data_IF_099887572342
#
_entry.id   IF_099887572342
#
_cell.length_a   1.000
_cell.length_b   1.000
_cell.length_c   1.000
_cell.angle_alpha   90.00
_cell.angle_beta   90.00
_cell.angle_gamma   90.00
#
_symmetry.space_group_name_H-M   'P 1'
#
loop_
_entity.id
_entity.type
_entity.pdbx_description
1 polymer ?
#
# COMPACT_ATOMS: atom_id res chain seq x y z
N UNK A 1 9.85 -22.10 -5.49
CA UNK A 1 9.69 -20.59 -4.72
C UNK A 1 8.52 -19.85 -3.85
N UNK A 2 9.73 -19.59 -3.31
CA UNK A 2 9.15 -19.16 -1.74
C UNK A 2 9.00 -17.70 -1.98
N UNK A 3 7.50 -16.94 -1.76
CA UNK A 3 7.62 -15.68 -1.58
C UNK A 3 6.42 -15.22 -0.49
N UNK A 4 7.09 -14.03 -0.07
CA UNK A 4 6.47 -13.25 0.89
C UNK A 4 5.02 -11.97 0.25
N UNK A 5 4.06 -12.78 0.65
CA UNK A 5 2.60 -11.80 -0.03
C UNK A 5 2.42 -10.56 0.84
N UNK A 6 3.16 -10.07 1.68
CA UNK A 6 2.90 -9.15 2.58
C UNK A 6 3.85 -8.20 3.54
N UNK A 7 4.45 -7.26 2.75
CA UNK A 7 5.69 -6.68 2.71
C UNK A 7 4.99 -5.32 2.51
N UNK A 8 4.65 -4.47 3.84
CA UNK A 8 4.22 -3.08 3.47
C UNK A 8 5.34 -1.88 3.07
N UNK A 9 5.67 -1.33 1.92
CA UNK A 9 6.04 -0.01 2.05
C UNK A 9 5.68 1.19 2.60
N UNK A 10 6.54 1.91 2.61
CA UNK A 10 6.12 3.32 3.18
C UNK A 10 6.36 4.92 2.40
N UNK A 11 5.95 5.50 1.94
CA UNK A 11 6.66 6.43 1.20
C UNK A 11 6.64 7.61 2.48
N UNK A 12 7.78 7.46 3.04
CA UNK A 12 8.45 8.25 4.25
C UNK A 12 8.54 10.31 3.73
N UNK A 13 8.81 10.13 2.41
CA UNK A 13 8.59 11.83 2.26
C UNK A 13 7.48 11.95 1.96
N UNK A 14 6.45 11.59 1.41
CA UNK A 14 5.06 11.90 0.84
C UNK A 14 4.61 12.30 2.71
N UNK A 15 4.62 11.16 3.56
CA UNK A 15 4.25 11.25 5.16
C UNK A 15 4.88 12.14 5.38
N UNK A 16 5.78 12.83 5.25
CA UNK A 16 6.85 13.41 6.07
C UNK A 16 6.10 15.03 5.24
N UNK A 17 5.85 15.24 4.19
CA UNK A 17 5.34 16.43 3.52
C UNK A 17 3.92 16.60 4.14
N UNK A 18 2.88 15.34 4.02
CA UNK A 18 1.52 15.86 4.25
C UNK A 18 1.69 16.13 5.75
N UNK A 19 2.01 16.11 6.34
CA UNK A 19 2.73 16.08 7.83
C UNK A 19 2.68 17.68 8.28
N UNK A 20 3.75 17.96 7.45
CA UNK A 20 4.71 19.53 7.24
C UNK A 20 3.52 20.65 6.88
N UNK A 21 2.63 19.77 5.93
CA UNK A 21 1.41 20.89 5.58
C UNK A 21 0.53 20.77 5.80
N UNK A 22 0.55 20.19 7.35
CA UNK A 22 -0.86 20.11 8.12
C UNK A 22 -2.57 19.04 7.63
N UNK A 23 -1.63 18.57 7.31
CA UNK A 23 -3.10 17.52 6.14
C UNK A 23 -3.08 16.15 6.36
N UNK A 24 -2.15 15.79 7.08
CA UNK A 24 -2.21 13.70 7.72
C UNK A 24 -3.45 14.26 8.86
N UNK A 25 -3.88 12.99 9.03
CA UNK A 25 -4.67 12.78 10.26
C UNK A 25 -3.82 12.71 11.78
N UNK A 26 -4.67 13.15 12.85
CA UNK A 26 -4.04 12.85 13.90
C UNK A 26 -3.41 11.56 14.15
N UNK A 27 -4.06 10.36 13.59
CA UNK A 27 -4.06 8.62 13.91
C UNK A 27 -2.63 8.59 13.12
N UNK A 28 -2.33 9.24 12.51
CA UNK A 28 -1.24 9.44 11.58
C UNK A 28 0.29 9.00 12.82
N UNK A 29 -0.13 9.90 13.90
CA UNK A 29 1.02 9.79 14.91
C UNK A 29 1.37 8.53 15.40
N UNK A 30 1.03 7.83 15.77
CA UNK A 30 1.00 6.06 16.15
C UNK A 30 2.04 5.27 14.67
N UNK A 31 1.46 5.43 13.82
CA UNK A 31 1.87 5.14 12.37
C UNK A 31 3.37 5.55 12.77
N UNK A 32 3.72 6.85 12.42
CA UNK A 32 4.89 7.33 12.72
C UNK A 32 5.90 6.41 13.52
N UNK A 33 5.34 6.41 15.02
CA UNK A 33 6.12 5.63 16.12
C UNK A 33 6.86 4.08 15.43
N UNK A 34 5.59 3.18 14.66
CA UNK A 34 6.03 2.14 14.44
C UNK A 34 6.91 2.21 13.25
N UNK A 35 7.02 2.81 12.01
CA UNK A 35 7.84 4.07 11.05
C UNK A 35 8.96 4.27 11.38
N UNK A 36 9.32 4.54 12.46
CA UNK A 36 10.39 5.07 12.89
C UNK A 36 11.33 4.21 13.45
N UNK A 37 10.41 2.95 13.90
CA UNK A 37 10.92 1.35 14.67
C UNK A 37 11.47 0.74 13.72
N UNK A 38 10.65 0.48 12.30
CA UNK A 38 11.08 -0.22 11.17
C UNK A 38 12.46 0.59 10.51
N UNK A 39 12.11 2.01 10.67
CA UNK A 39 13.69 2.10 10.01
C UNK A 39 14.44 2.20 11.04
N UNK A 40 14.62 2.41 12.05
CA UNK A 40 15.99 2.16 13.35
C UNK A 40 16.74 1.13 13.16
N UNK A 41 15.58 0.02 12.51
CA UNK A 41 16.35 -1.32 12.24
C UNK A 41 17.02 -1.60 11.06
N UNK A 42 16.68 -0.84 9.94
CA UNK A 42 17.47 -0.53 9.12
C UNK A 42 18.92 0.48 8.97
N UNK A 43 18.66 1.31 10.79
CA UNK A 43 19.81 2.41 10.78
C UNK A 43 19.71 3.37 9.59
N UNK A 44 18.06 3.44 9.31
CA UNK A 44 17.63 4.57 8.20
C UNK A 44 16.98 5.81 9.31
N UNK A 45 17.21 7.24 8.94
CA UNK A 45 16.97 8.26 9.73
C UNK A 45 16.16 8.87 9.05
N UNK A 46 14.83 8.84 9.80
CA UNK A 46 13.16 9.36 8.96
C UNK A 46 13.25 10.53 8.70
N UNK A 47 14.31 11.48 9.28
CA UNK A 47 14.75 12.89 8.92
C UNK A 47 15.16 13.03 7.76
N UNK A 48 16.69 12.31 7.24
CA UNK A 48 17.53 12.11 6.66
C UNK A 48 16.93 12.51 5.17
N UNK A 49 17.94 12.71 4.11
CA UNK A 49 17.55 12.74 2.76
C UNK A 49 17.22 11.48 2.17
N UNK A 50 16.81 11.21 1.04
CA UNK A 50 16.45 9.72 -0.05
C UNK A 50 15.86 8.42 1.16
N UNK A 51 15.09 8.80 2.23
CA UNK A 51 14.65 7.91 3.06
C UNK A 51 14.29 6.99 2.37
N UNK A 52 13.21 7.06 1.24
CA UNK A 52 12.71 6.06 0.38
C UNK A 52 13.62 5.22 0.13
N UNK A 53 14.70 5.61 -0.66
CA UNK A 53 15.36 4.72 -1.58
C UNK A 53 16.20 3.96 -0.37
N UNK A 54 16.79 4.61 1.01
CA UNK A 54 17.79 3.69 1.74
C UNK A 54 16.66 2.69 2.61
N UNK A 55 15.58 2.67 2.64
CA UNK A 55 14.31 1.91 3.14
C UNK A 55 14.33 0.58 2.22
N UNK A 56 13.69 1.16 0.96
CA UNK A 56 13.96 0.02 -0.19
C UNK A 56 14.91 -0.66 -0.01
N UNK A 57 15.95 -0.29 -0.25
CA UNK A 57 17.25 -1.49 -0.57
C UNK A 57 17.25 -2.15 0.70
N UNK A 58 17.33 -1.41 2.19
CA UNK A 58 17.06 -2.48 3.34
C UNK A 58 16.29 -3.71 3.56
N UNK A 59 15.27 -3.09 2.97
CA UNK A 59 13.91 -4.21 2.50
C UNK A 59 14.36 -5.24 1.22
N UNK A 60 15.22 -4.43 0.51
CA UNK A 60 16.20 -5.93 -0.30
C UNK A 60 17.01 -6.78 -0.26
N UNK A 61 17.52 -6.31 0.76
CA UNK A 61 18.69 -6.69 1.47
C UNK A 61 18.14 -7.80 2.37
N UNK A 62 17.08 -7.84 3.17
CA UNK A 62 16.55 -8.57 3.65
C UNK A 62 16.14 -10.03 2.93
N UNK A 63 15.17 -9.24 1.76
CA UNK A 63 14.75 -10.84 1.03
C UNK A 63 16.06 -11.45 0.48
N UNK A 64 17.14 -10.84 0.32
CA UNK A 64 18.65 -11.40 -0.78
C UNK A 64 18.87 -12.20 0.44
N UNK A 65 19.10 -11.88 1.97
CA UNK A 65 20.09 -12.47 3.01
C UNK A 65 18.75 -13.83 3.39
N UNK A 66 17.60 -13.50 3.47
CA UNK A 66 16.41 -14.60 3.53
C UNK A 66 16.12 -15.96 2.68
N UNK A 67 15.41 -16.39 3.17
CA UNK A 67 15.33 -17.64 2.67
C UNK A 67 13.89 -17.43 1.42
N UNK A 68 13.69 -16.43 0.64
CA UNK A 68 12.55 -15.91 0.08
C UNK A 68 13.13 -15.88 -1.01
N UNK A 69 12.31 -16.13 -2.24
CA UNK A 69 12.41 -15.79 -3.55
C UNK A 69 12.19 -14.70 -3.98
N UNK A 70 11.21 -13.76 -3.79
CA UNK A 70 10.51 -12.82 -3.79
C UNK A 70 10.15 -12.17 -2.80
N UNK A 71 9.42 -10.99 -2.82
CA UNK A 71 8.62 -10.25 -1.36
C UNK A 71 7.39 -9.23 -2.86
N UNK A 72 6.21 -9.04 -2.26
CA UNK A 72 4.93 -8.51 -2.95
C UNK A 72 5.20 -7.34 -1.92
N UNK A 73 5.86 -6.27 -2.30
CA UNK A 73 5.61 -5.12 -2.13
C UNK A 73 4.20 -4.10 -2.57
N UNK A 74 3.57 -3.50 -0.88
CA UNK A 74 2.21 -3.23 -1.13
C UNK A 74 2.18 -2.09 -1.48
N UNK A 75 0.64 -1.22 -2.25
CA UNK A 75 0.49 -0.17 -1.90
C UNK A 75 -0.61 -0.09 -1.14
N UNK A 76 -1.06 1.10 -0.52
CA UNK A 76 -2.69 1.39 0.28
C UNK A 76 -3.49 2.35 -0.50
N UNK A 77 -4.35 2.45 -1.05
CA UNK A 77 -5.41 3.33 -1.29
C UNK A 77 -5.63 4.55 -0.30
N UNK A 78 -6.51 5.86 -0.56
CA UNK A 78 -7.09 6.59 0.05
C UNK A 78 -7.93 6.05 0.83
N UNK A 79 -9.18 6.55 1.43
CA UNK A 79 -10.28 6.21 1.81
C UNK A 79 -11.35 7.26 1.23
N UNK A 80 -12.09 6.03 0.49
CA UNK A 80 -13.62 6.68 -0.15
C UNK A 80 -14.30 6.78 0.20
N UNK A 81 -15.23 7.91 -0.35
CA UNK A 81 -17.15 7.63 -0.14
C UNK A 81 -17.80 6.68 -0.66
N UNK A 82 -19.04 6.36 -0.81
CA UNK A 82 -19.92 5.78 -1.51
C UNK A 82 -19.97 6.49 -2.96
N UNK A 83 -20.13 7.34 -2.71
CA UNK A 83 -20.21 8.67 -3.90
C UNK A 83 -18.76 8.56 -4.72
N UNK A 84 -17.67 7.75 -4.58
CA UNK A 84 -16.59 8.12 -4.78
C UNK A 84 -15.60 9.35 -4.93
N UNK A 85 -16.19 10.05 -3.71
CA UNK A 85 -15.11 11.23 -3.38
C UNK A 85 -13.89 10.59 -2.24
N UNK A 86 -12.71 11.16 -2.30
CA UNK A 86 -11.64 11.42 -1.19
C UNK A 86 -11.97 11.92 0.10
N UNK A 87 -11.59 10.95 1.17
CA UNK A 87 -11.63 11.18 2.49
C UNK A 87 -10.63 11.62 2.76
N UNK A 88 -9.71 12.41 2.98
CA UNK A 88 -8.34 12.90 3.53
C UNK A 88 -8.88 12.72 4.68
N UNK A 89 -9.40 13.70 5.64
CA UNK A 89 -9.62 13.47 7.17
C UNK A 89 -9.59 11.81 7.32
N UNK A 90 -10.06 10.81 6.86
CA UNK A 90 -10.00 9.17 7.13
C UNK A 90 -8.99 8.46 6.47
N UNK A 91 -8.18 9.26 6.25
CA UNK A 91 -7.58 8.57 5.31
C UNK A 91 -5.94 8.67 6.05
N UNK A 92 -5.70 7.45 7.23
CA UNK A 92 -4.21 7.47 8.22
C UNK A 92 -3.10 7.33 7.31
N UNK A 93 -2.80 6.53 6.44
CA UNK A 93 -1.72 6.34 5.47
C UNK A 93 -2.36 5.98 3.94
N UNK A 94 -1.47 6.79 3.19
CA UNK A 94 -1.92 6.74 1.57
C UNK A 94 -0.24 6.33 1.69
N UNK A 95 -0.07 4.97 0.18
CA UNK A 95 0.97 4.68 -0.17
C UNK A 95 0.59 4.55 -2.12
N UNK A 96 0.94 5.36 -2.24
CA UNK A 96 0.86 5.62 -3.88
C UNK A 96 1.14 4.50 -4.65
N UNK A 97 0.32 4.20 -5.55
CA UNK A 97 0.93 2.90 -6.35
C UNK A 97 1.57 2.86 -7.69
N UNK A 98 1.70 3.79 -8.09
CA UNK A 98 2.83 4.15 -9.33
C UNK A 98 4.51 4.25 -8.32
N UNK A 99 4.37 4.71 -7.61
CA UNK A 99 5.16 5.13 -6.23
C UNK A 99 5.97 3.30 -6.30
N UNK A 100 5.07 2.55 -5.27
CA UNK A 100 5.04 0.86 -4.91
C UNK A 100 5.60 0.75 -6.96
N UNK A 101 4.89 0.63 -7.79
CA UNK A 101 5.16 -0.08 -9.14
C UNK A 101 6.75 0.32 -9.46
N UNK A 102 7.11 1.41 -9.35
CA UNK A 102 8.44 1.95 -9.48
C UNK A 102 9.60 1.32 -8.59
N UNK A 103 9.35 1.17 -6.95
CA UNK A 103 10.08 0.71 -6.70
C UNK A 103 10.29 -0.65 -7.28
N UNK A 104 9.34 -1.45 -7.13
CA UNK A 104 9.39 -3.12 -7.72
C UNK A 104 9.88 -3.44 -8.99
N UNK A 105 9.59 -2.15 -9.87
CA UNK A 105 10.42 -1.77 -11.42
C UNK A 105 12.48 -2.04 -10.73
N UNK A 106 12.71 -1.04 -9.83
CA UNK A 106 14.11 -1.09 -9.57
C UNK A 106 14.43 -2.14 -8.61
N UNK A 107 13.80 -2.78 -8.09
CA UNK A 107 14.61 -3.97 -7.37
C UNK A 107 13.88 -5.54 -8.07
N UNK A 108 14.59 -6.65 -8.25
CA UNK A 108 14.00 -7.62 -9.09
C UNK A 108 13.72 -8.49 -8.10
N UNK A 109 13.92 -8.54 -6.91
CA UNK A 109 13.48 -9.00 -5.25
C UNK A 109 12.08 -8.98 -5.37
N UNK A 110 11.28 -7.84 -5.43
CA UNK A 110 10.17 -7.07 -5.42
C UNK A 110 9.43 -7.71 -6.42
N UNK A 111 7.55 -7.64 -6.12
CA UNK A 111 6.86 -7.64 -6.82
C UNK A 111 5.48 -6.78 -6.62
N UNK A 112 5.27 -5.99 -7.27
CA UNK A 112 3.91 -5.28 -7.40
C UNK A 112 2.69 -5.66 -6.88
N UNK A 113 2.29 -5.26 -5.79
CA UNK A 113 0.75 -5.41 -4.84
C UNK A 113 0.24 -3.95 -5.38
N UNK A 114 -0.66 -4.15 -5.96
CA UNK A 114 -1.61 -2.85 -5.63
C UNK A 114 -2.43 -2.74 -4.65
N UNK A 115 -3.57 -1.53 -4.92
CA UNK A 115 -4.47 -1.23 -3.94
C UNK A 115 -5.53 -0.43 -4.31
N UNK A 116 -6.48 -0.26 -4.19
CA UNK A 116 -7.28 0.39 -4.83
C UNK A 116 -8.87 0.20 -4.54
N UNK A 117 -9.64 1.52 -3.88
CA UNK A 117 -10.55 1.22 -3.36
C UNK A 117 -11.51 0.93 -4.12
N UNK A 118 -12.69 -0.06 -3.57
CA UNK A 118 -13.53 -0.41 -4.87
C UNK A 118 -14.90 1.06 -5.39
N UNK A 119 -14.78 1.81 -4.29
CA UNK A 119 -15.71 3.02 -4.34
C UNK A 119 -15.43 4.08 -5.04
N UNK A 120 -14.13 3.78 -5.73
CA UNK A 120 -13.65 5.15 -6.74
C UNK A 120 -14.56 5.12 -8.27
N UNK A 121 -14.50 6.02 -8.22
CA UNK A 121 -15.35 6.09 -9.82
C UNK A 121 -14.58 5.41 -10.72
N UNK A 122 -13.36 5.32 -10.82
CA UNK A 122 -12.40 5.06 -11.57
C UNK A 122 -11.78 3.73 -11.71
N UNK A 123 -12.76 3.23 -10.48
CA UNK A 123 -11.83 1.61 -9.50
C UNK A 123 -11.46 0.76 -10.77
N UNK A 124 -12.39 0.57 -11.64
CA UNK A 124 -12.43 -0.55 -12.71
C UNK A 124 -11.11 0.02 -13.56
N UNK A 125 -11.32 0.72 -14.52
CA UNK A 125 -9.72 1.53 -14.94
C UNK A 125 -8.64 1.49 -14.54
N UNK A 126 -8.45 1.75 -13.13
CA UNK A 126 -7.40 1.97 -12.53
C UNK A 126 -7.21 0.59 -12.54
N UNK A 127 -7.65 -0.57 -12.02
CA UNK A 127 -7.36 -1.74 -11.73
C UNK A 127 -6.86 -2.55 -13.61
N UNK A 128 -7.15 -2.19 -14.15
CA UNK A 128 -6.62 -2.29 -15.82
C UNK A 128 -5.70 -1.90 -15.64
N UNK A 129 -5.41 -0.45 -15.82
CA UNK A 129 -4.29 0.35 -15.62
C UNK A 129 -2.81 -0.48 -15.22
N UNK A 130 -3.27 -0.65 -13.59
CA UNK A 130 -2.07 -1.38 -12.69
C UNK A 130 -1.99 -2.27 -12.91
N UNK A 131 -2.78 -3.72 -13.90
CA UNK A 131 -2.72 -4.77 -14.06
C UNK A 131 -1.58 -4.96 -15.37
N UNK A 132 -1.88 -3.79 -16.22
CA UNK A 132 -0.73 -3.52 -17.40
C UNK A 132 0.85 -3.29 -17.35
N UNK A 133 0.41 -2.86 -15.93
CA UNK A 133 1.71 -2.24 -15.03
C UNK A 133 2.54 -3.36 -14.50
N UNK A 134 2.05 -4.50 -14.15
CA UNK A 134 2.61 -5.48 -13.58
C UNK A 134 2.07 -5.84 -12.44
N UNK A 135 0.85 -5.40 -11.89
CA UNK A 135 0.23 -5.66 -10.37
C UNK A 135 0.07 -6.92 -10.51
N UNK A 136 0.57 -8.21 -9.18
CA UNK A 136 0.09 -9.64 -9.42
C UNK A 136 -0.82 -9.59 -8.05
N UNK A 137 -1.27 -8.70 -7.79
CA UNK A 137 -2.58 -8.82 -6.74
C UNK A 137 -2.95 -7.35 -5.77
N UNK A 138 -4.20 -7.26 -5.88
CA UNK A 138 -4.85 -6.23 -4.90
C UNK A 138 -4.61 -6.37 -3.69
N UNK A 139 -4.51 -5.16 -2.89
CA UNK A 139 -4.23 -5.58 -1.43
C UNK A 139 -5.43 -4.50 -0.95
N UNK A 140 -7.04 -4.89 0.13
CA UNK A 140 -7.26 -4.05 1.13
C UNK A 140 -6.85 -4.61 2.36
N UNK A 141 -7.35 -3.24 2.97
CA UNK A 141 -7.58 -3.55 4.20
C UNK A 141 -8.86 -2.83 4.78
N UNK A 142 -10.08 -3.47 4.59
CA UNK A 142 -11.19 -3.08 5.00
C UNK A 142 -11.70 -2.44 6.40
N UNK A 143 -11.16 -2.36 7.35
CA UNK A 143 -11.46 -1.46 8.47
C UNK A 143 -11.14 -0.07 8.71
N UNK A 144 -9.67 -0.22 8.08
CA UNK A 144 -8.71 0.93 7.60
C UNK A 144 -9.02 2.25 6.68
N UNK A 145 -9.76 1.55 5.59
CA UNK A 145 -9.67 1.88 4.14
C UNK A 145 -11.33 2.21 4.20
N UNK A 146 -12.32 1.79 5.54
CA UNK A 146 -14.07 1.66 5.35
C UNK A 146 -14.36 1.03 4.61
N UNK A 147 -14.35 0.00 3.63
CA UNK A 147 -14.57 -0.46 3.02
C UNK A 147 -15.74 -1.94 3.11
N UNK A 148 -17.32 -1.96 2.83
CA UNK A 148 -17.34 -2.85 3.17
C UNK A 148 -17.57 -4.18 2.07
N UNK A 149 -17.08 -5.18 2.80
CA UNK A 149 -16.78 -5.78 1.25
C UNK A 149 -17.62 -6.65 0.81
N UNK A 150 -18.99 -7.16 1.34
CA UNK A 150 -20.36 -7.19 1.02
C UNK A 150 -20.92 -6.29 0.02
N UNK A 151 -20.64 -4.88 0.33
CA UNK A 151 -21.78 -4.01 -0.42
C UNK A 151 -21.73 -4.08 -2.05
N UNK A 152 -22.78 -4.52 -2.73
CA UNK A 152 -22.93 -4.76 -4.33
C UNK A 152 -22.26 -3.63 -4.75
N UNK A 153 -21.74 -2.12 -4.62
CA UNK A 153 -21.03 -1.39 -5.14
C UNK A 153 -19.48 -2.42 -5.73
N UNK A 154 -19.07 -3.50 -4.89
CA UNK A 154 -17.84 -4.14 -5.12
C UNK A 154 -17.87 -5.02 -6.15
N UNK A 155 -18.93 -5.47 -6.15
CA UNK A 155 -19.32 -6.90 -7.76
C UNK A 155 -18.84 -5.72 -8.79
N UNK A 156 -18.66 -4.85 -9.21
CA UNK A 156 -18.09 -4.49 -10.74
C UNK A 156 -16.45 -4.89 -10.75
N UNK A 157 -16.10 -4.54 -9.19
CA UNK A 157 -14.27 -4.64 -9.10
C UNK A 157 -14.41 -5.91 -8.73
N UNK A 158 -14.76 -7.02 -8.12
CA UNK A 158 -14.99 -8.49 -8.23
C UNK A 158 -14.74 -9.20 -9.47
N UNK A 159 -15.50 -8.41 -10.06
CA UNK A 159 -15.35 -9.48 -11.74
C UNK A 159 -14.33 -8.64 -12.50
N UNK A 160 -14.24 -7.47 -12.66
CA UNK A 160 -13.04 -7.19 -13.20
C UNK A 160 -11.71 -8.00 -12.47
N UNK A 161 -11.46 -8.35 -11.99
CA UNK A 161 -10.16 -9.26 -10.86
C UNK A 161 -10.36 -10.47 -11.34
N UNK A 162 -11.41 -11.06 -11.42
CA UNK A 162 -11.89 -12.63 -12.24
C UNK A 162 -11.35 -12.36 -13.16
N UNK A 163 -11.51 -12.00 -13.52
CA UNK A 163 -11.38 -12.27 -15.56
C UNK A 163 -9.90 -11.73 -15.43
N UNK A 164 -9.06 -12.00 -15.25
CA UNK A 164 -7.05 -11.59 -15.80
C UNK A 164 -7.18 -12.75 -14.39
N UNK A 165 -7.50 -13.29 -13.20
CA UNK A 165 -7.23 -14.44 -12.39
C UNK A 165 -6.82 -13.14 -11.61
N UNK A 166 -6.57 -12.15 -11.26
CA UNK A 166 -5.87 -11.45 -10.24
C UNK A 166 -6.36 -11.72 -8.83
N UNK A 167 -5.85 -11.80 -7.98
CA UNK A 167 -5.80 -12.16 -6.24
C UNK A 167 -6.09 -10.83 -5.59
N UNK A 168 -7.39 -11.71 -4.62
CA UNK A 168 -7.32 -10.10 -3.96
C UNK A 168 -6.73 -10.44 -2.31
N UNK A 169 -6.06 -9.95 -1.89
CA UNK A 169 -5.49 -10.16 -0.47
C UNK A 169 -6.14 -8.90 0.61
N UNK A 170 -7.24 -9.14 0.83
CA UNK A 170 -7.85 -8.94 1.84
C UNK A 170 -7.41 -8.88 3.67
N UNK A 171 -7.35 -7.74 4.31
CA UNK A 171 -6.90 -8.17 5.93
C UNK A 171 -8.23 -8.22 6.51
N UNK A 172 -7.97 -9.05 7.22
CA UNK A 172 -9.23 -9.82 8.19
C UNK A 172 -8.94 -9.08 9.54
N UNK A 173 -9.93 -8.77 10.26
CA UNK A 173 -9.58 -7.89 11.64
C UNK A 173 -9.72 -6.41 11.85
N UNK A 174 -9.11 -6.62 13.38
CA UNK A 174 -8.70 -4.78 13.45
C UNK A 174 -7.38 -4.73 13.34
N UNK A 175 -7.32 -3.38 12.06
CA UNK A 175 -5.85 -3.21 11.79
C UNK A 175 -5.83 -2.00 12.73
N UNK A 176 -4.89 -2.29 14.41
CA UNK A 176 -4.46 -1.31 15.38
C UNK A 176 -4.02 -0.42 14.96
N UNK A 177 -3.19 -0.24 13.90
CA UNK A 177 -2.21 1.16 13.25
C UNK A 177 -2.84 2.03 12.81
N UNK A 178 -4.14 1.71 11.79
CA UNK A 178 -4.82 2.67 10.97
C UNK A 178 -6.22 3.09 11.79
N UNK A 179 -6.33 2.44 13.12
CA UNK A 179 -7.87 2.32 13.78
C UNK A 179 -7.45 2.97 14.79
#
# INVERSE_FOLDING_TARGET
MTIDMHVHLADVEALRSAQQAGRAPRASRHLSRALRRTLAACSVSPDGGRVNEQWTHCLADWVNESQLDRAVVLALDAVFDREGHTRPAQTVLHVDNDFVCSVAAQHPEFMFGASIHPYRRDAVGELERLIGKGACLVKWIPSGQHIEPDDPQCMPFYEALAHPGVPLLSHTGVEHTLG
#
